data_IF_857859711763
#
_entry.id   IF_857859711763
#
_cell.length_a   1.000
_cell.length_b   1.000
_cell.length_c   1.000
_cell.angle_alpha   90.00
_cell.angle_beta   90.00
_cell.angle_gamma   90.00
#
_symmetry.space_group_name_H-M   'P 1'
#
loop_
_entity.id
_entity.type
_entity.pdbx_description
1 polymer ?
#
# COMPACT_ATOMS: atom_id res chain seq x y z
N UNK A 1 33.04 -2.16 11.69
CA UNK A 1 32.92 -2.26 9.96
C UNK A 1 32.02 -3.48 9.75
N UNK A 2 32.16 -4.69 10.51
CA UNK A 2 31.60 -5.46 10.48
C UNK A 2 29.95 -6.16 10.70
N UNK A 3 29.54 -5.49 11.93
CA UNK A 3 28.35 -5.37 12.22
C UNK A 3 27.20 -4.80 10.83
N UNK A 4 27.60 -3.76 10.19
CA UNK A 4 27.02 -3.14 9.31
C UNK A 4 26.90 -4.34 8.44
N UNK A 5 28.12 -4.15 8.12
CA UNK A 5 28.22 -5.27 6.84
C UNK A 5 27.42 -6.75 6.79
N UNK A 6 27.53 -7.22 7.96
CA UNK A 6 26.09 -8.39 8.54
C UNK A 6 25.18 -8.09 8.59
N UNK A 7 24.87 -7.02 8.74
CA UNK A 7 23.48 -6.13 9.02
C UNK A 7 22.79 -6.16 7.31
N UNK A 8 23.74 -5.60 6.38
CA UNK A 8 23.35 -5.10 4.91
C UNK A 8 23.35 -6.82 4.27
N UNK A 9 24.20 -7.15 4.50
CA UNK A 9 24.28 -8.76 3.90
C UNK A 9 22.56 -8.95 4.45
N UNK A 10 21.99 -9.35 5.08
CA UNK A 10 20.60 -9.74 5.77
C UNK A 10 19.90 -8.98 5.34
N UNK A 11 19.73 -7.44 4.64
CA UNK A 11 18.66 -6.61 3.66
C UNK A 11 18.66 -6.82 2.31
N UNK A 12 19.67 -6.95 2.14
CA UNK A 12 20.23 -7.00 0.06
C UNK A 12 20.50 -8.67 0.03
N UNK A 13 18.97 -9.27 -0.48
CA UNK A 13 19.08 -10.87 -1.02
C UNK A 13 19.55 -10.73 -2.75
N UNK A 14 20.14 -11.60 -3.19
CA UNK A 14 19.87 -12.04 -4.56
C UNK A 14 18.34 -11.72 -5.69
N UNK A 15 17.31 -11.66 -5.11
CA UNK A 15 16.14 -11.38 -5.47
C UNK A 15 16.24 -9.69 -5.46
N UNK A 16 17.04 -9.32 -4.34
CA UNK A 16 16.68 -7.31 -4.31
C UNK A 16 17.54 -7.04 -5.61
N UNK A 17 18.38 -7.62 -5.74
CA UNK A 17 19.40 -7.13 -6.92
C UNK A 17 18.57 -7.51 -8.22
N UNK A 18 17.69 -8.61 -8.67
CA UNK A 18 17.32 -8.58 -9.71
C UNK A 18 16.08 -7.38 -9.76
N UNK A 19 14.98 -7.55 -8.47
CA UNK A 19 13.93 -6.35 -8.02
C UNK A 19 14.45 -5.00 -8.35
N UNK A 20 15.71 -5.01 -7.89
CA UNK A 20 16.80 -3.22 -8.57
C UNK A 20 16.62 -2.89 -9.47
N UNK A 21 17.20 -4.21 -10.69
CA UNK A 21 17.43 -3.86 -11.79
C UNK A 21 16.30 -3.59 -12.42
N UNK A 22 15.40 -4.21 -12.56
CA UNK A 22 14.19 -4.22 -13.35
C UNK A 22 13.71 -2.74 -12.93
N UNK A 23 13.78 -2.23 -11.63
CA UNK A 23 12.90 -1.12 -11.39
C UNK A 23 13.82 0.11 -11.50
N UNK A 24 14.90 -0.21 -11.86
CA UNK A 24 15.94 0.97 -12.21
C UNK A 24 15.63 0.83 -13.70
N UNK A 25 15.49 -0.91 -14.53
CA UNK A 25 14.88 -0.23 -15.70
C UNK A 25 13.89 0.33 -16.30
N UNK A 26 12.87 0.24 -15.54
CA UNK A 26 11.43 1.34 -15.61
C UNK A 26 11.66 2.21 -15.20
N UNK A 27 12.62 2.94 -14.10
CA UNK A 27 12.43 4.11 -13.82
C UNK A 27 13.41 4.85 -15.43
N UNK A 28 14.35 3.77 -16.08
CA UNK A 28 15.29 4.45 -17.24
C UNK A 28 14.61 4.41 -18.42
N UNK A 29 13.44 3.53 -18.65
CA UNK A 29 12.00 3.66 -19.45
C UNK A 29 11.48 4.80 -19.34
N UNK A 30 10.58 5.22 -18.13
CA UNK A 30 10.11 6.48 -17.77
C UNK A 30 10.81 7.58 -18.18
N UNK A 31 12.08 7.98 -17.57
CA UNK A 31 12.63 8.82 -18.16
C UNK A 31 12.92 9.06 -19.77
N UNK A 32 13.26 7.97 -20.42
CA UNK A 32 13.86 8.07 -21.96
C UNK A 32 12.26 8.16 -22.50
N UNK A 33 11.09 7.55 -22.17
CA UNK A 33 9.87 7.85 -23.42
C UNK A 33 9.07 9.33 -22.75
N UNK A 34 9.76 9.84 -21.24
CA UNK A 34 8.71 11.34 -20.95
C UNK A 34 9.91 12.37 -20.81
N UNK A 35 11.21 12.45 -21.54
CA UNK A 35 12.20 13.14 -21.63
C UNK A 35 11.28 14.78 -22.16
N UNK A 36 10.76 14.50 -23.17
CA UNK A 36 10.59 15.53 -24.17
C UNK A 36 9.63 16.59 -23.01
N UNK A 37 8.78 16.02 -22.16
CA UNK A 37 7.49 16.71 -21.07
C UNK A 37 8.83 16.86 -19.81
N UNK A 38 9.79 16.57 -19.17
CA UNK A 38 10.73 16.58 -18.75
C UNK A 38 11.55 17.64 -18.81
N UNK A 39 12.22 18.23 -20.07
CA UNK A 39 12.72 19.33 -20.88
C UNK A 39 11.87 20.38 -20.36
N UNK A 40 10.60 20.23 -21.18
CA UNK A 40 9.65 21.78 -20.89
C UNK A 40 9.81 22.18 -19.44
N UNK A 41 9.27 20.92 -18.39
CA UNK A 41 9.20 21.40 -17.03
C UNK A 41 10.01 22.25 -16.37
N UNK A 42 11.37 21.35 -16.98
CA UNK A 42 12.73 22.17 -16.03
C UNK A 42 13.00 22.99 -16.69
N UNK A 43 12.51 23.72 -18.30
CA UNK A 43 12.44 24.75 -18.21
C UNK A 43 12.20 25.94 -17.92
N UNK A 44 10.94 25.88 -16.79
CA UNK A 44 10.49 26.75 -16.30
C UNK A 44 11.22 26.70 -14.59
N UNK A 45 11.98 25.73 -14.40
CA UNK A 45 12.75 26.29 -13.31
C UNK A 45 13.97 27.44 -13.51
N UNK A 46 13.75 27.78 -12.42
CA UNK A 46 14.86 29.07 -12.30
C UNK A 46 16.06 28.52 -11.79
N UNK A 47 16.80 27.44 -12.34
CA UNK A 47 18.69 27.20 -11.68
C UNK A 47 19.40 27.92 -11.32
N UNK A 48 19.08 29.48 -11.61
CA UNK A 48 20.10 30.60 -11.24
C UNK A 48 19.72 30.73 -9.52
N UNK A 49 18.33 30.76 -9.50
CA UNK A 49 17.95 31.17 -8.06
C UNK A 49 17.51 29.75 -7.03
N UNK A 50 16.43 29.80 -6.05
CA UNK A 50 16.21 29.16 -5.34
C UNK A 50 15.26 28.12 -6.00
N UNK A 51 15.94 27.19 -6.58
CA UNK A 51 15.43 26.47 -7.73
C UNK A 51 14.85 24.80 -6.67
N UNK A 52 15.66 24.94 -5.46
CA UNK A 52 14.92 23.63 -4.72
C UNK A 52 13.24 23.85 -4.28
N UNK A 53 13.16 25.05 -4.63
CA UNK A 53 11.23 25.12 -4.38
C UNK A 53 10.52 24.87 -5.07
N UNK A 54 11.08 24.99 -6.44
CA UNK A 54 10.79 23.74 -7.74
C UNK A 54 9.97 22.12 -7.19
N UNK A 55 11.23 21.86 -6.73
CA UNK A 55 11.09 20.64 -6.57
C UNK A 55 9.88 20.18 -5.10
N UNK A 56 9.34 19.04 -5.89
CA UNK A 56 8.31 18.38 -4.69
C UNK A 56 9.37 17.29 -3.98
N UNK A 57 9.59 17.84 -2.90
CA UNK A 57 10.17 17.22 -1.83
C UNK A 57 9.11 16.03 -1.27
N UNK A 58 8.21 16.21 -1.26
CA UNK A 58 7.21 15.13 -0.58
C UNK A 58 7.24 14.17 -2.11
N UNK A 59 6.92 14.16 -2.66
CA UNK A 59 6.60 13.08 -3.77
C UNK A 59 8.70 12.33 -3.97
N UNK A 60 9.59 13.70 -4.28
CA UNK A 60 10.65 12.85 -3.97
C UNK A 60 10.94 11.80 -2.67
N UNK A 61 10.61 12.31 -1.73
CA UNK A 61 10.48 11.30 -0.15
C UNK A 61 9.68 10.51 -0.42
N UNK A 62 9.03 10.12 -0.67
CA UNK A 62 8.01 8.96 -0.79
C UNK A 62 8.33 8.22 -1.77
N UNK A 63 8.65 8.17 -2.67
CA UNK A 63 9.20 7.60 -4.14
C UNK A 63 10.74 6.99 -3.75
N UNK A 64 11.22 8.03 -2.67
CA UNK A 64 12.55 7.34 -2.51
C UNK A 64 12.48 6.31 -1.34
N UNK A 65 11.58 6.62 -0.45
CA UNK A 65 11.58 5.33 0.96
C UNK A 65 10.35 4.15 0.75
N UNK A 66 9.92 4.72 -0.65
CA UNK A 66 9.01 3.04 -0.97
C UNK A 66 10.19 2.59 -2.29
N UNK A 67 10.73 3.24 -2.72
CA UNK A 67 11.97 2.70 -3.63
C UNK A 67 12.98 2.16 -2.49
N UNK A 68 12.99 2.68 -1.49
CA UNK A 68 14.17 1.63 -0.07
C UNK A 68 13.29 0.14 0.47
N UNK A 69 11.88 0.22 0.81
CA UNK A 69 11.17 -0.56 1.01
C UNK A 69 11.02 -1.76 0.00
N UNK A 70 10.64 -1.52 -0.86
CA UNK A 70 10.37 -2.67 -1.98
C UNK A 70 11.72 -3.49 -1.89
N UNK A 71 13.07 -2.77 -2.41
CA UNK A 71 14.49 -3.79 -2.44
C UNK A 71 14.47 -4.52 -1.19
N UNK A 72 14.22 -4.13 0.51
CA UNK A 72 14.56 -4.19 1.03
C UNK A 72 14.07 -5.68 1.67
N UNK A 73 15.38 -6.55 1.68
CA UNK A 73 14.77 -8.25 1.88
C UNK A 73 13.73 -8.79 0.72
N UNK A 74 13.75 -8.69 -0.30
CA UNK A 74 13.11 -8.91 -1.60
C UNK A 74 12.78 -10.14 -1.72
N UNK A 75 11.94 -11.15 -2.50
CA UNK A 75 11.79 -12.58 -2.64
C UNK A 75 10.77 -12.48 -3.53
N UNK A 76 11.08 -12.73 -4.58
CA UNK A 76 10.85 -13.26 -5.85
C UNK A 76 8.93 -13.33 -5.78
N UNK A 77 9.41 -14.70 -5.46
CA UNK A 77 8.06 -15.57 -5.13
C UNK A 77 7.05 -15.08 -3.80
N UNK A 78 7.58 -14.38 -3.38
CA UNK A 78 6.38 -13.30 -2.56
C UNK A 78 5.53 -12.27 -2.97
N UNK A 79 6.69 -11.42 -3.62
CA UNK A 79 6.70 -10.48 -4.72
C UNK A 79 5.67 -10.11 -5.50
N UNK A 80 6.23 -11.40 -6.45
CA UNK A 80 5.49 -11.47 -7.71
C UNK A 80 3.56 -11.75 -7.58
N UNK A 81 3.59 -12.23 -6.55
CA UNK A 81 1.88 -12.36 -6.17
C UNK A 81 1.47 -11.15 -5.47
N UNK A 82 2.19 -10.40 -4.81
CA UNK A 82 2.00 -8.97 -4.02
C UNK A 82 1.42 -8.08 -5.25
N UNK A 83 2.56 -8.04 -6.37
CA UNK A 83 1.94 -7.37 -7.70
C UNK A 83 1.15 -7.45 -8.36
N UNK A 84 0.76 -8.99 -8.47
CA UNK A 84 0.13 -9.42 -9.18
C UNK A 84 -1.82 -9.18 -8.27
N UNK A 85 -1.90 -9.38 -7.36
CA UNK A 85 -3.23 -8.78 -6.20
C UNK A 85 -2.82 -7.00 -6.37
N UNK A 86 -2.14 -6.47 -6.31
CA UNK A 86 -1.77 -4.86 -6.50
C UNK A 86 -2.63 -4.12 -7.89
N UNK A 87 -1.96 -5.17 -8.88
CA UNK A 87 -2.58 -4.30 -10.14
C UNK A 87 -4.05 -5.03 -10.10
N UNK A 88 -4.60 -6.16 -9.85
CA UNK A 88 -5.61 -6.66 -10.04
C UNK A 88 -7.04 -5.56 -9.03
N UNK A 89 -6.42 -5.81 -7.91
CA UNK A 89 -6.73 -4.56 -6.89
C UNK A 89 -6.91 -3.05 -7.12
N UNK A 90 -5.68 -2.74 -7.82
CA UNK A 90 -5.89 -1.41 -7.67
C UNK A 90 -6.71 -0.75 -9.10
N UNK A 91 -6.67 -1.87 -9.59
CA UNK A 91 -7.90 -1.50 -10.76
C UNK A 91 -9.38 -1.60 -10.67
N UNK A 92 -9.62 -2.51 -9.91
CA UNK A 92 -10.76 -2.25 -9.37
C UNK A 92 -11.33 -1.20 -8.21
N UNK A 93 -10.35 -1.14 -7.61
CA UNK A 93 -9.96 0.28 -6.40
C UNK A 93 -10.55 1.84 -7.76
N UNK A 94 -9.36 1.74 -8.61
CA UNK A 94 -9.61 2.94 -9.45
C UNK A 94 -10.83 3.00 -10.37
N UNK A 95 -11.24 1.74 -10.96
CA UNK A 95 -12.61 1.30 -11.86
C UNK A 95 -14.25 1.90 -11.08
N UNK A 96 -13.98 1.32 -9.10
CA UNK A 96 -15.24 1.76 -8.47
C UNK A 96 -15.27 3.17 -8.39
N UNK A 97 -14.00 4.30 -7.91
CA UNK A 97 -13.83 5.70 -7.56
C UNK A 97 -14.02 6.27 -8.73
N UNK A 98 -13.68 6.28 -10.17
CA UNK A 98 -13.42 7.33 -11.14
C UNK A 98 -15.14 6.83 -11.81
N UNK A 99 -15.67 5.70 -11.97
CA UNK A 99 -16.72 5.36 -12.38
C UNK A 99 -18.37 5.84 -11.84
N UNK A 100 -18.13 5.75 -10.38
CA UNK A 100 -18.56 6.13 -9.65
C UNK A 100 -18.83 7.74 -9.09
N UNK A 101 -18.19 8.67 -10.02
CA UNK A 101 -17.61 9.75 -9.38
C UNK A 101 -16.96 10.14 -7.63
N UNK A 102 -16.78 9.09 -7.19
CA UNK A 102 -16.23 9.43 -5.92
C UNK A 102 -14.65 10.15 -6.12
N UNK A 103 -13.93 10.42 -7.02
CA UNK A 103 -12.63 11.14 -7.03
C UNK A 103 -12.65 10.98 -9.21
N UNK A 104 -12.07 12.23 -9.11
CA UNK A 104 -11.63 12.22 -10.59
C UNK A 104 -10.32 12.54 -10.33
N UNK A 105 -9.46 12.11 -11.51
CA UNK A 105 -8.04 12.89 -11.93
C UNK A 105 -7.77 13.23 -13.06
N UNK A 106 -6.95 14.71 -12.62
CA UNK A 106 -6.48 15.74 -14.07
C UNK A 106 -6.87 15.29 -15.50
N UNK A 107 -6.18 14.00 -15.54
CA UNK A 107 -6.42 13.11 -17.10
C UNK A 107 -8.20 13.29 -17.65
N UNK A 108 -9.04 12.94 -16.51
CA UNK A 108 -9.93 12.51 -17.05
C UNK A 108 -10.51 11.29 -17.25
N UNK A 109 -9.58 10.24 -17.19
CA UNK A 109 -9.48 8.70 -17.62
C UNK A 109 -10.08 8.09 -16.54
N UNK A 110 -10.91 6.96 -17.38
CA UNK A 110 -11.75 6.08 -16.07
C UNK A 110 -11.56 4.61 -16.46
N UNK A 111 -11.07 4.02 -15.64
CA UNK A 111 -9.77 3.79 -14.90
C UNK A 111 -8.45 5.23 -15.60
N UNK A 112 -7.87 5.63 -14.30
CA UNK A 112 -6.69 5.88 -15.57
C UNK A 112 -5.45 5.02 -15.11
N UNK A 113 -5.15 4.13 -16.32
CA UNK A 113 -4.49 2.92 -16.97
C UNK A 113 -2.85 3.60 -16.30
N UNK A 114 -2.19 4.81 -16.22
CA UNK A 114 -0.55 5.33 -15.58
C UNK A 114 -0.89 5.59 -14.27
N UNK A 115 -1.98 5.20 -13.46
CA UNK A 115 -1.50 4.64 -11.79
C UNK A 115 -2.07 3.58 -11.71
N UNK A 116 -2.16 2.87 -11.92
CA UNK A 116 -2.56 1.17 -11.92
C UNK A 116 -0.70 0.99 -11.61
N UNK A 117 0.38 0.78 -12.21
CA UNK A 117 1.68 0.24 -11.73
C UNK A 117 2.30 1.49 -10.48
N UNK A 118 1.50 2.34 -9.82
CA UNK A 118 1.37 2.41 -8.32
C UNK A 118 1.12 1.61 -7.30
N UNK A 119 -0.13 1.03 -7.50
CA UNK A 119 -0.80 0.33 -6.47
C UNK A 119 0.23 -1.02 -6.14
N UNK A 120 1.09 -1.91 -6.95
CA UNK A 120 2.01 -3.33 -6.56
C UNK A 120 3.33 -2.44 -5.91
N UNK A 121 3.72 -1.03 -5.84
CA UNK A 121 4.65 -0.47 -5.11
C UNK A 121 4.21 -0.08 -3.93
N UNK A 122 3.07 0.63 -3.76
CA UNK A 122 2.71 0.67 -2.36
C UNK A 122 2.17 -0.66 -1.92
N UNK A 123 1.63 -1.31 -2.42
CA UNK A 123 1.42 -2.91 -1.91
C UNK A 123 2.62 -3.48 -1.20
N UNK A 124 3.75 -3.58 -2.11
CA UNK A 124 4.92 -4.20 -1.66
C UNK A 124 5.41 -3.43 -0.16
N UNK A 125 5.42 -2.17 -0.49
CA UNK A 125 5.98 -1.15 0.77
C UNK A 125 5.19 -1.23 1.77
N UNK A 126 3.73 -1.62 1.64
CA UNK A 126 3.39 -1.68 2.90
C UNK A 126 3.31 -2.90 3.61
N UNK A 127 3.47 -4.17 2.36
CA UNK A 127 3.69 -5.46 3.22
C UNK A 127 4.92 -5.61 4.17
N UNK A 128 6.17 -4.58 3.78
CA UNK A 128 7.62 -4.51 4.51
C UNK A 128 7.27 -3.99 5.75
N UNK A 129 6.69 -2.56 5.39
CA UNK A 129 6.05 -2.11 7.09
C UNK A 129 5.46 -2.36 7.91
N UNK A 130 4.26 -3.54 7.47
CA UNK A 130 3.63 -4.04 8.56
C UNK A 130 4.38 -5.56 8.66
N UNK A 131 5.08 -6.30 8.38
CA UNK A 131 6.79 -7.14 9.18
C UNK A 131 7.44 -6.36 9.43
N UNK A 132 8.05 -5.41 9.14
CA UNK A 132 8.77 -4.59 10.44
C UNK A 132 7.92 -4.10 11.79
N UNK A 133 7.07 -3.36 11.57
CA UNK A 133 5.81 -3.36 12.67
C UNK A 133 5.77 -4.37 13.29
N UNK A 134 5.11 -5.52 12.99
CA UNK A 134 5.09 -6.59 13.01
C UNK A 134 6.48 -7.98 14.46
N UNK A 135 7.18 -7.32 13.80
CA UNK A 135 8.61 -7.15 14.27
C UNK A 135 9.08 -6.89 15.53
N UNK A 136 8.44 -5.27 15.49
CA UNK A 136 9.30 -4.50 16.72
C UNK A 136 8.11 -4.78 17.64
N UNK A 137 6.61 -4.83 16.87
CA UNK A 137 5.67 -5.39 18.34
C UNK A 137 5.80 -6.51 18.91
N UNK A 138 6.31 -7.71 18.30
CA UNK A 138 6.62 -8.68 18.94
C UNK A 138 7.94 -8.75 19.62
N UNK A 139 9.06 -8.38 19.67
CA UNK A 139 10.20 -7.89 20.18
C UNK A 139 10.00 -7.09 21.18
N UNK A 140 8.93 -5.88 21.32
CA UNK A 140 8.88 -5.34 22.28
C UNK A 140 8.48 -6.11 23.56
N UNK A 141 7.32 -7.10 23.16
CA UNK A 141 6.30 -7.44 24.12
C UNK A 141 7.31 -8.60 24.67
N UNK A 142 8.26 -9.59 23.81
CA UNK A 142 9.06 -10.27 24.29
C UNK A 142 10.74 -9.69 25.45
N UNK A 143 10.63 -8.13 24.94
CA UNK A 143 11.99 -7.65 25.90
C UNK A 143 11.31 -7.42 27.01
N UNK A 144 10.05 -7.14 27.39
CA UNK A 144 9.11 -6.97 28.38
C UNK A 144 8.63 -7.98 29.03
N UNK A 145 9.62 -8.77 30.08
CA UNK A 145 9.81 -10.08 30.54
C UNK A 145 8.66 -10.51 31.43
N UNK A 146 7.56 -10.42 30.80
CA UNK A 146 6.68 -10.29 31.67
C UNK A 146 5.44 -10.83 30.35
N UNK A 147 5.60 -11.82 29.96
CA UNK A 147 4.66 -12.43 28.81
C UNK A 147 3.10 -12.54 28.73
N UNK A 148 2.99 -13.07 30.20
CA UNK A 148 1.03 -13.13 30.46
C UNK A 148 0.71 -11.83 30.86
N UNK A 149 1.12 -10.52 30.92
CA UNK A 149 0.79 -9.28 31.48
C UNK A 149 0.26 -8.43 30.55
N UNK A 150 1.73 -8.02 29.56
CA UNK A 150 1.21 -7.44 28.28
C UNK A 150 0.23 -8.01 27.24
N UNK A 151 0.47 -8.89 26.86
CA UNK A 151 -0.50 -9.50 26.14
C UNK A 151 -2.08 -9.29 26.48
N UNK A 152 -2.04 -9.22 27.94
CA UNK A 152 -3.31 -8.74 28.23
C UNK A 152 -3.84 -7.13 28.09
N UNK A 153 -2.62 -6.23 27.89
CA UNK A 153 -3.39 -5.20 28.00
C UNK A 153 -3.54 -4.29 26.44
N UNK A 154 -2.48 -5.41 25.29
CA UNK A 154 -3.70 -4.94 24.26
C UNK A 154 -4.05 -5.73 23.45
N UNK A 155 -5.46 -5.65 23.37
CA UNK A 155 -6.47 -6.81 22.67
C UNK A 155 -6.60 -6.45 21.06
N UNK A 156 -5.59 -7.22 20.39
CA UNK A 156 -5.69 -6.84 19.47
C UNK A 156 -7.38 -6.78 18.82
N UNK A 157 -7.79 -7.64 18.81
CA UNK A 157 -9.36 -8.15 18.83
C UNK A 157 -9.98 -6.97 18.93
N UNK A 158 -10.49 -6.62 20.09
CA UNK A 158 -10.83 -5.27 20.31
C UNK A 158 -10.53 -4.28 18.81
N UNK A 159 -9.41 -3.78 19.16
CA UNK A 159 -8.93 -2.88 18.07
C UNK A 159 -9.09 -3.18 16.46
N UNK A 160 -9.41 -3.95 16.37
CA UNK A 160 -9.57 -4.70 15.20
C UNK A 160 -11.13 -4.34 14.46
N UNK A 161 -12.02 -4.49 15.77
CA UNK A 161 -13.26 -4.60 15.39
C UNK A 161 -13.38 -2.92 15.60
N UNK A 162 -12.89 -2.51 16.45
CA UNK A 162 -13.48 -1.01 16.68
C UNK A 162 -13.31 -0.03 15.41
N UNK A 163 -11.65 -0.24 14.49
CA UNK A 163 -10.96 0.04 13.30
C UNK A 163 -12.04 -0.30 12.21
N UNK A 164 -12.44 -1.54 12.15
CA UNK A 164 -13.43 -2.20 11.27
C UNK A 164 -14.73 -1.14 11.32
N UNK A 165 -15.03 -1.19 12.43
CA UNK A 165 -16.52 -0.34 12.66
C UNK A 165 -16.55 0.99 12.32
N UNK A 166 -15.44 1.21 12.94
CA UNK A 166 -15.25 2.95 12.43
C UNK A 166 -15.02 3.27 11.17
N UNK A 167 -13.96 2.49 10.08
CA UNK A 167 -14.26 2.46 8.79
C UNK A 167 -15.62 2.02 8.32
N UNK A 168 -15.73 1.22 9.04
CA UNK A 168 -17.32 0.61 7.98
C UNK A 168 -18.42 2.07 8.04
N UNK A 169 -18.44 2.22 9.00
CA UNK A 169 -19.20 3.93 9.21
C UNK A 169 -19.20 4.64 8.21
N UNK A 170 -17.46 5.20 8.18
CA UNK A 170 -16.77 6.35 7.58
C UNK A 170 -17.45 5.92 5.91
N UNK A 171 -16.94 4.55 5.48
CA UNK A 171 -17.40 4.22 4.31
C UNK A 171 -18.91 4.56 3.67
N UNK A 172 -19.75 3.99 5.08
CA UNK A 172 -21.11 4.09 4.18
C UNK A 172 -21.86 5.87 4.28
N UNK A 173 -21.13 6.39 5.35
CA UNK A 173 -20.95 8.04 4.58
C UNK A 173 -20.55 8.48 3.56
N UNK A 174 -19.46 8.10 3.60
CA UNK A 174 -18.81 8.49 2.20
C UNK A 174 -19.24 8.23 0.56
N UNK A 175 -20.11 6.77 0.67
CA UNK A 175 -20.03 6.58 -0.78
C UNK A 175 -21.26 6.43 -0.66
N UNK A 176 -22.60 6.95 -0.17
CA UNK A 176 -23.96 7.49 0.35
C UNK A 176 -24.19 8.20 -1.04
N UNK A 177 -23.51 9.39 -1.17
CA UNK A 177 -24.24 9.78 -2.82
C UNK A 177 -23.96 8.61 -4.02
N UNK A 178 -23.69 7.75 -4.12
CA UNK A 178 -23.21 6.61 -5.09
C UNK A 178 -23.71 5.49 -5.16
N UNK A 179 -24.72 5.24 -4.33
CA UNK A 179 -25.71 3.92 -3.49
C UNK A 179 -26.11 3.43 -4.70
N UNK A 180 -26.46 4.43 -5.63
CA UNK A 180 -27.47 3.59 -6.79
C UNK A 180 -26.41 3.03 -7.92
N UNK A 181 -24.78 3.36 -7.81
CA UNK A 181 -24.18 2.25 -8.32
C UNK A 181 -24.30 1.33 -7.88
N UNK A 182 -24.08 0.19 -9.01
CA UNK A 182 -23.18 -1.35 -8.78
C UNK A 182 -21.93 -1.59 -8.33
N UNK A 183 -21.57 -0.75 -8.74
CA UNK A 183 -19.79 -0.90 -8.35
C UNK A 183 -19.77 -0.70 -6.45
N UNK A 184 -20.98 0.51 -6.39
CA UNK A 184 -20.84 0.86 -4.35
C UNK A 184 -21.03 0.00 -3.94
N UNK A 185 -22.05 -0.82 -4.50
CA UNK A 185 -22.41 -2.02 -3.70
C UNK A 185 -21.33 -3.07 -3.54
N UNK A 186 -20.74 -3.44 -4.96
CA UNK A 186 -19.50 -4.35 -4.84
C UNK A 186 -18.90 -4.13 -3.88
N UNK A 187 -18.20 -2.77 -3.95
CA UNK A 187 -17.36 -2.53 -2.61
C UNK A 187 -17.79 -2.66 -1.55
N UNK A 188 -19.10 -2.45 -0.97
CA UNK A 188 -19.74 -2.63 0.62
C UNK A 188 -19.98 -4.06 0.71
N UNK A 189 -20.40 -4.80 -0.08
CA UNK A 189 -20.36 -5.95 0.13
C UNK A 189 -18.92 -6.78 0.18
N UNK A 190 -18.01 -6.36 -0.58
CA UNK A 190 -16.31 -6.80 -0.44
C UNK A 190 -16.57 -6.44 0.75
N UNK A 191 -16.35 -5.39 1.33
CA UNK A 191 -15.73 -4.39 2.49
C UNK A 191 -16.11 -5.10 3.59
N UNK A 192 -17.58 -5.94 4.10
CA UNK A 192 -18.49 -6.31 4.50
C UNK A 192 -17.88 -7.75 5.01
N UNK A 193 -17.69 -8.26 3.44
CA UNK A 193 -17.47 -9.85 3.42
C UNK A 193 -15.76 -9.39 4.59
N UNK A 194 -15.08 -9.04 3.87
CA UNK A 194 -13.46 -8.65 4.51
C UNK A 194 -13.53 -8.77 6.17
N UNK A 195 -13.99 -7.68 6.56
CA UNK A 195 -14.44 -7.00 7.84
C UNK A 195 -14.70 -8.34 9.15
N UNK A 196 -16.15 -9.35 7.83
CA UNK A 196 -16.80 -10.16 9.03
C UNK A 196 -16.13 -11.34 9.03
N UNK A 197 -14.95 -12.04 7.92
CA UNK A 197 -14.22 -13.24 8.29
C UNK A 197 -12.86 -13.05 8.30
N UNK A 198 -12.45 -12.41 9.63
CA UNK A 198 -11.04 -12.36 9.67
C UNK A 198 -10.10 -13.86 9.84
N UNK A 199 -9.63 -13.49 9.33
CA UNK A 199 -8.46 -14.92 9.35
C UNK A 199 -7.40 -14.53 10.61
N UNK A 200 -6.94 -13.20 10.46
CA UNK A 200 -5.92 -12.86 11.98
C UNK A 200 -5.60 -11.21 12.46
N UNK A 201 -6.52 -10.95 13.44
CA UNK A 201 -7.30 -9.92 13.77
C UNK A 201 -5.41 -9.21 13.92
N UNK A 202 -4.49 -9.58 14.39
CA UNK A 202 -3.24 -8.42 14.62
C UNK A 202 -2.82 -7.98 13.39
N UNK A 203 -2.27 -8.96 12.64
CA UNK A 203 -1.66 -9.21 11.15
C UNK A 203 -2.80 -7.84 10.17
N UNK A 204 -4.24 -7.91 10.61
CA UNK A 204 -4.88 -7.56 9.75
C UNK A 204 -4.87 -5.90 9.71
N UNK A 205 -5.23 -5.68 11.78
CA UNK A 205 -5.05 -4.36 12.01
C UNK A 205 -3.60 -3.60 11.69
N UNK A 206 -2.78 -4.38 12.42
CA UNK A 206 -1.16 -3.95 11.27
C UNK A 206 -0.63 -3.91 10.10
N UNK A 207 -1.58 -4.37 9.47
CA UNK A 207 -1.64 -4.42 8.12
C UNK A 207 -2.68 -2.78 7.38
N UNK A 208 -3.47 -2.45 8.10
CA UNK A 208 -4.63 -1.71 8.06
C UNK A 208 -3.80 -0.17 8.65
N UNK A 209 -3.08 -0.57 9.77
CA UNK A 209 -2.29 0.74 10.59
C UNK A 209 -1.05 1.16 9.23
N UNK A 210 -0.48 0.31 8.42
CA UNK A 210 0.92 0.03 7.82
C UNK A 210 0.22 0.68 6.39
N UNK A 211 -0.76 0.20 6.03
CA UNK A 211 -1.61 0.76 4.69
C UNK A 211 -1.94 2.20 4.91
N UNK A 212 -2.90 2.72 6.10
CA UNK A 212 -3.36 4.32 6.44
C UNK A 212 -1.70 4.87 6.32
N UNK A 213 -0.97 4.89 6.82
CA UNK A 213 0.12 5.59 7.50
C UNK A 213 0.80 5.93 5.73
N UNK A 214 1.32 4.80 5.00
CA UNK A 214 1.07 5.17 3.48
C UNK A 214 0.34 5.85 3.18
N UNK A 215 -0.66 5.46 2.70
CA UNK A 215 -1.76 6.47 2.44
C UNK A 215 -1.78 7.34 2.49
N UNK A 216 -1.67 8.00 3.94
CA UNK A 216 -1.34 9.42 4.55
C UNK A 216 -0.99 10.45 3.47
N UNK A 217 0.48 10.04 3.31
CA UNK A 217 1.75 10.98 2.90
C UNK A 217 1.00 10.58 0.87
N UNK A 218 0.52 9.97 0.61
CA UNK A 218 0.12 9.45 -1.21
C UNK A 218 -0.97 10.56 -1.08
N UNK A 219 -2.20 10.45 -0.22
CA UNK A 219 -3.26 11.16 -0.45
C UNK A 219 -2.94 13.39 -0.41
N UNK A 220 -1.77 13.52 0.74
CA UNK A 220 -1.75 14.75 0.89
C UNK A 220 -0.58 14.87 -0.03
N UNK A 221 -0.33 14.01 -0.56
CA UNK A 221 0.98 14.62 -2.04
C UNK A 221 -0.33 14.82 -3.51
N UNK A 222 -1.18 13.78 -3.49
CA UNK A 222 -2.06 13.61 -4.93
C UNK A 222 -2.82 14.67 -4.46
N UNK A 223 -3.85 14.68 -3.45
CA UNK A 223 -5.03 16.20 -3.21
C UNK A 223 -4.09 17.50 -3.38
N UNK A 224 -3.26 17.56 -2.59
CA UNK A 224 -2.73 19.20 -2.69
C UNK A 224 -2.11 19.94 -4.22
N UNK A 225 -1.72 18.42 -4.85
CA UNK A 225 -1.12 18.79 -6.38
C UNK A 225 -1.80 18.67 -7.31
N UNK A 226 -3.29 18.24 -7.11
CA UNK A 226 -4.44 18.68 -7.62
C UNK A 226 -4.53 17.24 -8.57
N UNK A 227 -3.65 16.03 -8.56
CA UNK A 227 -3.28 14.72 -8.85
C UNK A 227 -4.89 13.78 -9.28
N UNK A 228 -5.13 13.67 -8.36
CA UNK A 228 -6.73 14.12 -7.77
C UNK A 228 -7.77 14.69 -6.69
N UNK A 229 -8.87 14.53 -6.96
CA UNK A 229 -9.65 15.06 -6.19
C UNK A 229 -11.03 14.55 -6.44
N UNK A 230 -11.34 14.43 -4.62
CA UNK A 230 -12.68 13.79 -4.12
C UNK A 230 -13.72 14.43 -4.35
N UNK A 231 -14.70 14.31 -4.23
CA UNK A 231 -16.19 15.24 -4.46
C UNK A 231 -16.28 15.83 -3.16
N UNK A 232 -15.38 15.54 -1.89
CA UNK A 232 -15.91 16.23 -0.93
C UNK A 232 -14.81 17.32 -0.68
N UNK A 233 -13.95 17.41 -1.61
CA UNK A 233 -12.98 18.80 -2.08
C UNK A 233 -11.99 18.41 -0.58
N UNK A 234 -11.81 17.82 0.35
CA UNK A 234 -10.48 17.37 1.32
C UNK A 234 -9.70 17.17 0.77
N UNK A 235 -8.38 17.67 1.72
CA UNK A 235 -7.03 17.42 1.03
C UNK A 235 -6.05 17.51 2.53
N UNK A 236 -5.62 15.90 2.60
CA UNK A 236 -6.11 14.50 2.57
C UNK A 236 -8.23 14.10 3.04
N UNK A 237 -8.39 13.55 2.23
CA UNK A 237 -9.75 12.72 2.86
C UNK A 237 -9.64 12.06 3.83
N UNK A 238 -10.13 12.42 5.06
CA UNK A 238 -10.09 11.03 5.75
C UNK A 238 -10.30 9.35 5.38
N UNK A 239 -11.29 9.61 4.73
CA UNK A 239 -11.61 7.87 4.01
C UNK A 239 -10.66 7.68 3.29
N UNK A 240 -10.13 8.58 2.74
CA UNK A 240 -9.26 8.32 1.60
C UNK A 240 -7.97 7.45 1.94
N UNK A 241 -7.55 8.28 3.32
CA UNK A 241 -6.51 7.70 4.11
C UNK A 241 -6.37 6.61 4.50
N UNK A 242 -7.88 6.32 5.02
CA UNK A 242 -8.03 4.75 6.22
C UNK A 242 -8.86 3.75 4.47
N UNK A 243 -9.09 4.23 3.62
CA UNK A 243 -9.36 3.51 3.03
C UNK A 243 -8.08 2.18 1.96
N UNK A 244 -7.04 3.52 2.34
CA UNK A 244 -5.66 2.90 1.47
C UNK A 244 -5.40 1.25 2.77
N UNK A 245 -5.69 1.91 4.08
CA UNK A 245 -5.69 0.65 4.92
C UNK A 245 -6.31 -0.16 4.53
N UNK A 246 -7.32 -0.23 4.41
CA UNK A 246 -8.50 -1.80 4.52
C UNK A 246 -8.46 -1.78 2.92
N UNK A 247 -7.68 -1.47 2.09
CA UNK A 247 -7.29 -1.83 0.50
C UNK A 247 -6.31 -2.62 0.81
N UNK A 248 -5.18 -2.49 1.74
CA UNK A 248 -4.11 -3.18 2.45
C UNK A 248 -4.50 -4.17 2.85
N UNK A 249 -5.22 -4.91 3.66
CA UNK A 249 -6.25 -5.43 4.24
C UNK A 249 -6.77 -6.78 2.97
N UNK A 250 -7.32 -6.05 2.22
CA UNK A 250 -7.65 -7.00 1.33
C UNK A 250 -7.07 -7.68 0.19
N UNK A 251 -6.15 -6.79 -0.04
CA UNK A 251 -4.81 -7.58 -0.90
C UNK A 251 -4.15 -8.23 -0.56
N UNK A 252 -3.71 -8.45 0.77
CA UNK A 252 -3.29 -9.24 1.85
C UNK A 252 -3.55 -10.63 1.39
N UNK A 253 -5.24 -10.52 2.24
CA UNK A 253 -6.52 -11.54 1.72
C UNK A 253 -6.47 -11.81 0.98
N UNK A 254 -6.40 -11.49 -0.45
CA UNK A 254 -6.86 -12.02 -1.45
C UNK A 254 -5.60 -12.81 -1.94
N UNK A 255 -4.27 -12.32 -1.51
CA UNK A 255 -3.15 -13.28 -1.86
C UNK A 255 -2.79 -14.66 -0.73
N UNK A 256 -4.01 -14.44 0.51
CA UNK A 256 -3.74 -15.61 1.33
C UNK A 256 -5.13 -16.86 0.33
N UNK A 257 -6.23 -15.91 -0.33
CA UNK A 257 -6.73 -17.14 -1.11
C UNK A 257 -6.48 -17.50 -2.19
N UNK A 258 -6.06 -16.91 -2.70
CA UNK A 258 -4.79 -16.99 -4.32
C UNK A 258 -3.61 -18.42 -3.76
N UNK A 259 -2.97 -18.15 -2.52
CA UNK A 259 -2.47 -19.53 -2.30
C UNK A 259 -2.81 -20.59 -1.74
N UNK A 260 -4.09 -20.63 -1.10
CA UNK A 260 -4.89 -21.50 -1.11
C UNK A 260 -5.43 -22.04 -1.96
N UNK A 261 -6.01 -21.66 -2.78
CA UNK A 261 -6.41 -22.15 -4.61
C UNK A 261 -5.33 -22.90 -4.99
N UNK A 262 -4.42 -22.12 -5.10
CA UNK A 262 -3.06 -22.87 -5.55
C UNK A 262 -2.17 -23.89 -5.04
N UNK A 263 -2.58 -23.99 -3.65
CA UNK A 263 -1.73 -24.90 -2.95
C UNK A 263 -3.21 -26.32 -3.05
N UNK A 264 -4.00 -26.11 -3.33
CA UNK A 264 -5.29 -27.06 -3.43
C UNK A 264 -4.69 -27.45 -5.18
N UNK A 265 -4.77 -26.97 -6.24
CA UNK A 265 -3.97 -27.31 -7.34
C UNK A 265 -2.50 -28.40 -7.20
N UNK A 266 -2.25 -28.45 -6.53
CA UNK A 266 -0.88 -29.31 -6.33
C UNK A 266 0.58 -28.38 -6.97
N UNK A 267 0.56 -27.19 -6.80
CA UNK A 267 1.89 -26.70 -7.47
C UNK A 267 2.54 -25.87 -6.12
N UNK A 268 1.90 -25.99 -5.01
CA UNK A 268 2.93 -26.03 -4.03
C UNK A 268 2.82 -26.92 -2.57
N UNK A 269 3.84 -27.83 -2.43
CA UNK A 269 4.12 -28.48 -0.93
C UNK A 269 3.67 -27.18 -0.16
N UNK A 270 3.04 -27.21 1.28
CA UNK A 270 3.00 -26.22 2.04
C UNK A 270 4.40 -26.06 2.84
N UNK A 271 5.29 -25.61 2.48
CA UNK A 271 6.22 -25.83 3.78
C UNK A 271 5.40 -24.81 5.05
N UNK A 272 5.03 -25.76 5.86
CA UNK A 272 4.85 -24.83 7.52
C UNK A 272 5.70 -24.23 7.65
N UNK A 273 5.59 -22.87 7.99
CA UNK A 273 6.44 -22.18 8.83
C UNK A 273 6.43 -22.78 10.13
N UNK A 274 7.65 -23.46 10.10
CA UNK A 274 7.70 -23.71 11.99
C UNK A 274 8.74 -22.13 12.46
N UNK A 275 7.54 -21.91 13.22
CA UNK A 275 8.38 -20.70 13.97
C UNK A 275 9.04 -21.51 15.41
N UNK A 276 10.09 -21.24 14.59
CA UNK A 276 11.38 -21.34 16.10
C UNK A 276 12.06 -20.06 16.74
#
# INVERSE_FOLDING_TARGET
MTIVRAALKNIWTRDSSILFGGFLLTIFLIVYIWWPLAEEYLGYVDWNGAWWRYMDWLLLGIFAFMSVTIIARANIKTDLLIIFVGICGGLAIESWGTQTNLWHYYTNERPPLWIIPAWPIASLSIDRITRVLNLLITKGLKYTNGVKKISNVVNFKTLYWITSASFLSLMLVFVFPTIDKSLTWFALILCILLILTPTDHRFAFITFIAGSGLGYYLEVWGTTRECWTYYTHQTPPLFAVLAHGMAAVAFWRAGLMLKMFWGRFGFSKPQQFSVK
#
